data_IF_531571688413
#
_entry.id   IF_531571688413
#
_cell.length_a   1.000
_cell.length_b   1.000
_cell.length_c   1.000
_cell.angle_alpha   90.00
_cell.angle_beta   90.00
_cell.angle_gamma   90.00
#
_symmetry.space_group_name_H-M   'P 1'
#
loop_
_entity.id
_entity.type
_entity.pdbx_description
1 polymer ?
#
# COMPACT_ATOMS: atom_id res chain seq x y z
N UNK A 1 -0.11 27.32 25.04
CA UNK A 1 0.22 27.61 23.27
C UNK A 1 -0.93 28.54 22.80
N UNK A 2 -0.72 28.88 21.46
CA UNK A 2 -1.38 29.85 20.99
C UNK A 2 -2.60 29.30 20.36
N UNK A 3 -3.80 29.78 21.28
CA UNK A 3 -5.04 29.10 20.64
C UNK A 3 -5.31 29.02 18.95
N UNK A 4 -4.71 29.10 18.17
CA UNK A 4 -4.79 28.72 16.94
C UNK A 4 -4.99 27.53 16.17
N UNK A 5 -4.65 26.08 16.79
CA UNK A 5 -4.20 25.00 16.62
C UNK A 5 -5.33 24.08 17.92
N UNK A 6 -5.71 24.04 17.93
CA UNK A 6 -6.21 23.91 19.27
C UNK A 6 -7.43 22.82 18.73
N UNK A 7 -7.80 23.04 17.77
CA UNK A 7 -8.77 22.08 16.68
C UNK A 7 -8.21 21.05 16.37
N UNK A 8 -6.92 20.98 16.13
CA UNK A 8 -6.34 20.22 15.39
C UNK A 8 -6.37 18.74 16.50
N UNK A 9 -6.63 19.39 17.66
CA UNK A 9 -6.25 17.99 18.96
C UNK A 9 -7.34 18.02 19.28
N UNK A 10 -8.53 18.09 18.84
CA UNK A 10 -10.28 17.57 19.71
C UNK A 10 -10.11 16.35 18.42
N UNK A 11 -11.05 15.50 19.17
CA UNK A 11 -11.66 14.46 18.66
C UNK A 11 -12.43 14.47 17.06
N UNK A 12 -12.19 13.55 15.93
CA UNK A 12 -12.72 13.73 14.80
C UNK A 12 -13.41 12.15 15.02
N UNK A 13 -14.60 11.65 14.08
CA UNK A 13 -15.32 10.76 14.14
C UNK A 13 -15.43 10.41 12.48
N UNK A 14 -14.88 9.38 11.86
CA UNK A 14 -14.75 8.63 10.47
C UNK A 14 -16.56 8.16 9.96
N UNK A 15 -16.45 8.20 8.67
CA UNK A 15 -18.00 7.93 8.29
C UNK A 15 -18.00 6.36 8.92
N UNK A 16 -17.22 5.29 9.14
CA UNK A 16 -16.90 3.88 9.77
C UNK A 16 -17.25 3.93 11.06
N UNK A 17 -17.84 5.32 12.01
CA UNK A 17 -17.72 5.30 13.09
C UNK A 17 -16.46 5.26 14.39
N UNK A 18 -15.80 4.65 13.60
CA UNK A 18 -14.66 4.92 14.25
C UNK A 18 -13.77 6.72 15.05
N UNK A 19 -13.32 6.53 16.18
CA UNK A 19 -12.72 7.68 16.78
C UNK A 19 -11.46 7.99 16.34
N UNK A 20 -10.78 9.11 16.40
CA UNK A 20 -9.67 9.99 16.67
C UNK A 20 -9.26 10.54 17.29
N UNK A 21 -8.53 10.74 18.33
CA UNK A 21 -8.37 11.54 19.50
C UNK A 21 -7.65 12.84 19.00
N UNK A 22 -7.38 13.38 17.65
CA UNK A 22 -7.04 14.09 17.14
C UNK A 22 -6.76 13.80 15.93
N UNK A 23 -6.86 14.95 15.49
CA UNK A 23 -6.67 15.20 13.46
C UNK A 23 -5.75 14.70 12.75
N UNK A 24 -4.56 14.67 13.77
CA UNK A 24 -3.45 14.08 13.05
C UNK A 24 -2.73 12.50 12.94
N UNK A 25 -2.83 12.82 11.36
CA UNK A 25 -2.96 11.28 10.73
C UNK A 25 -1.21 11.07 10.21
N UNK A 26 -0.49 9.92 10.62
CA UNK A 26 0.81 10.11 9.73
C UNK A 26 0.44 9.32 8.36
N UNK A 27 1.38 10.13 7.86
CA UNK A 27 0.97 9.53 5.93
C UNK A 27 1.69 8.26 5.95
N UNK A 28 1.73 8.06 4.65
CA UNK A 28 2.04 6.56 4.29
C UNK A 28 3.52 6.78 4.33
N UNK A 29 4.61 5.68 4.95
CA UNK A 29 6.00 5.81 4.53
C UNK A 29 6.74 4.96 4.32
N UNK A 30 7.46 4.51 3.21
CA UNK A 30 8.05 3.45 3.24
C UNK A 30 9.76 3.20 3.97
N UNK A 31 9.64 2.62 5.14
CA UNK A 31 10.88 2.43 6.20
C UNK A 31 11.76 1.87 5.89
N UNK A 32 11.41 0.95 4.63
CA UNK A 32 12.87 -0.46 4.10
C UNK A 32 13.07 -0.86 4.86
N UNK A 33 12.29 -1.39 5.73
CA UNK A 33 12.96 -2.46 7.50
C UNK A 33 12.33 -3.92 6.85
N UNK A 34 11.67 -4.44 5.87
CA UNK A 34 11.04 -5.41 5.37
C UNK A 34 12.59 -6.10 5.15
N UNK A 35 12.09 -7.33 5.80
CA UNK A 35 13.28 -8.72 4.47
C UNK A 35 13.05 -8.34 2.61
N UNK A 36 13.95 -8.40 2.30
CA UNK A 36 13.63 -8.65 0.65
C UNK A 36 12.76 -9.02 -0.15
N UNK A 37 11.96 -10.23 0.59
CA UNK A 37 11.06 -11.09 0.50
C UNK A 37 9.55 -10.03 0.40
N UNK A 38 9.73 -9.25 1.20
CA UNK A 38 8.54 -8.20 1.87
C UNK A 38 7.93 -9.06 3.64
N UNK A 39 8.84 -9.50 4.06
CA UNK A 39 8.08 -10.13 5.62
C UNK A 39 8.48 -8.93 6.30
N UNK A 40 7.66 -8.36 7.29
CA UNK A 40 7.38 -7.76 8.51
C UNK A 40 9.30 -8.08 9.05
N UNK A 41 9.93 -6.92 9.32
CA UNK A 41 11.09 -6.86 9.85
C UNK A 41 11.66 -6.10 11.44
N UNK A 42 12.44 -6.54 12.26
CA UNK A 42 12.31 -5.25 13.25
C UNK A 42 12.76 -4.33 12.94
N UNK A 43 12.82 -3.21 12.10
CA UNK A 43 13.51 -2.16 11.70
C UNK A 43 11.63 -1.63 11.16
N UNK A 44 11.09 -2.28 10.88
CA UNK A 44 9.48 -1.82 10.73
C UNK A 44 9.10 -1.57 11.94
N UNK A 45 9.32 -2.59 12.88
CA UNK A 45 8.73 -2.76 14.00
C UNK A 45 9.03 -1.66 15.29
N UNK A 46 10.28 -1.59 14.79
CA UNK A 46 10.91 -0.48 15.61
C UNK A 46 10.87 1.29 15.28
N UNK A 47 10.05 1.32 13.89
CA UNK A 47 10.00 2.54 13.46
C UNK A 47 8.57 3.27 13.40
N UNK A 48 7.57 1.77 13.77
CA UNK A 48 6.01 2.01 14.56
C UNK A 48 6.25 2.54 15.57
N UNK A 49 6.84 1.22 16.45
CA UNK A 49 6.85 1.21 17.90
C UNK A 49 7.16 3.26 18.40
N UNK A 50 8.49 3.49 17.55
CA UNK A 50 8.89 5.14 17.81
C UNK A 50 7.04 5.63 17.79
N UNK A 51 6.83 5.25 17.03
CA UNK A 51 5.69 6.50 16.30
C UNK A 51 4.14 6.45 16.39
N UNK A 52 3.99 4.88 17.17
CA UNK A 52 2.41 4.44 17.91
C UNK A 52 1.78 6.13 18.75
N UNK A 53 2.75 6.99 19.32
CA UNK A 53 2.02 7.85 20.31
C UNK A 53 2.14 9.04 18.82
N UNK A 54 2.28 9.36 18.23
CA UNK A 54 2.56 10.52 17.24
C UNK A 54 1.37 11.25 16.58
N UNK A 55 0.45 10.04 16.46
CA UNK A 55 -0.96 10.83 15.84
C UNK A 55 -2.40 9.53 15.70
N UNK A 56 -3.01 9.66 15.65
CA UNK A 56 -4.74 9.07 16.29
C UNK A 56 -4.64 8.38 15.13
N UNK A 57 -3.88 7.95 13.98
CA UNK A 57 -4.21 7.07 12.58
C UNK A 57 -2.87 6.99 12.37
N UNK A 58 -1.97 5.70 11.87
CA UNK A 58 -0.95 5.80 11.47
C UNK A 58 -1.62 4.61 9.99
N UNK A 59 -0.68 4.82 9.06
CA UNK A 59 -0.63 4.63 7.87
C UNK A 59 0.70 3.83 7.46
N UNK A 60 0.67 2.46 7.02
CA UNK A 60 1.85 1.80 6.85
C UNK A 60 2.55 2.59 5.53
N UNK A 61 3.58 2.22 5.20
CA UNK A 61 4.33 2.09 3.87
C UNK A 61 3.54 1.62 2.99
N UNK A 62 3.79 1.39 1.46
CA UNK A 62 2.98 1.18 0.47
C UNK A 62 3.38 -0.37 0.38
N UNK A 63 2.34 -1.55 0.57
CA UNK A 63 2.77 -3.14 0.81
C UNK A 63 1.95 -3.83 -0.55
N UNK A 64 3.00 -4.16 -1.12
CA UNK A 64 2.71 -5.37 -2.07
C UNK A 64 1.73 -6.00 -2.11
N UNK A 65 0.46 -6.36 -2.93
CA UNK A 65 -0.44 -7.10 -3.04
C UNK A 65 0.09 -8.53 -3.61
N UNK A 66 1.21 -8.56 -4.68
CA UNK A 66 0.74 -9.02 -5.55
C UNK A 66 2.65 -9.59 -5.86
N UNK A 67 2.91 -10.54 -6.42
CA UNK A 67 4.37 -10.53 -6.86
C UNK A 67 4.51 -9.82 -7.96
N UNK A 68 5.58 -9.89 -8.24
CA UNK A 68 6.57 -8.91 -8.43
C UNK A 68 5.71 -7.18 -8.37
N UNK A 69 5.60 -7.06 -7.34
CA UNK A 69 5.34 -6.15 -6.56
C UNK A 69 5.96 -4.94 -6.19
N UNK A 70 7.64 -5.88 -5.98
CA UNK A 70 8.76 -5.03 -5.57
C UNK A 70 9.43 -3.75 -5.92
N UNK A 71 9.03 -2.42 -5.37
CA UNK A 71 9.95 -0.88 -6.15
C UNK A 71 10.86 -0.62 -4.50
N UNK A 72 10.94 -1.61 -3.91
CA UNK A 72 11.51 -0.75 -2.63
C UNK A 72 12.97 -1.73 -2.43
N UNK A 73 13.01 -2.71 -2.73
CA UNK A 73 14.21 -3.87 -2.42
C UNK A 73 13.52 -4.30 -0.78
N UNK A 74 13.16 -3.43 0.35
CA UNK A 74 13.19 -4.24 1.58
C UNK A 74 11.48 -3.44 1.98
N UNK A 75 10.55 -3.24 1.11
CA UNK A 75 9.48 -2.87 1.27
C UNK A 75 8.26 -3.77 1.52
N UNK A 76 6.86 -3.71 2.07
CA UNK A 76 6.69 -4.59 2.51
C UNK A 76 5.79 -5.33 2.17
N UNK A 77 4.76 -6.63 1.98
CA UNK A 77 4.16 -7.33 1.05
C UNK A 77 3.33 -8.13 2.00
N UNK A 78 2.06 -8.79 1.10
CA UNK A 78 0.93 -9.06 1.39
C UNK A 78 0.26 -10.30 0.49
N UNK A 79 1.73 -10.89 -0.13
CA UNK A 79 1.22 -12.01 -1.15
C UNK A 79 0.31 -13.37 -0.63
N UNK A 80 0.68 -13.86 0.48
CA UNK A 80 -0.15 -14.99 1.04
C UNK A 80 0.04 -15.00 2.73
N UNK A 81 -0.37 -16.20 3.05
CA UNK A 81 -0.83 -16.18 4.26
C UNK A 81 0.36 -16.42 5.13
N UNK A 82 1.27 -16.73 4.80
CA UNK A 82 2.63 -16.49 5.61
C UNK A 82 3.45 -15.54 6.16
N UNK A 83 2.86 -13.89 5.18
CA UNK A 83 3.04 -12.67 5.74
C UNK A 83 2.19 -12.55 6.79
N UNK A 84 0.86 -13.16 7.40
CA UNK A 84 -0.03 -13.27 8.28
C UNK A 84 0.70 -12.47 9.59
N UNK A 85 1.32 -13.55 10.77
CA UNK A 85 2.05 -13.33 11.62
C UNK A 85 2.96 -11.87 11.61
N UNK A 86 3.76 -11.60 10.70
CA UNK A 86 4.52 -10.40 10.61
C UNK A 86 3.24 -9.20 10.47
N UNK A 87 2.14 -9.14 9.85
CA UNK A 87 1.53 -8.27 9.73
C UNK A 87 0.47 -8.09 11.20
N UNK A 88 0.34 -8.92 11.69
CA UNK A 88 -0.41 -8.85 13.48
C UNK A 88 0.36 -8.50 13.90
N UNK A 89 2.00 -8.35 13.92
CA UNK A 89 2.95 -8.20 14.83
C UNK A 89 2.69 -6.33 14.72
N UNK A 90 2.64 -6.19 13.24
CA UNK A 90 2.78 -4.68 12.76
C UNK A 90 1.67 -3.93 13.38
N UNK A 91 0.55 -4.49 13.09
CA UNK A 91 -0.72 -3.59 13.42
C UNK A 91 -0.79 -3.66 14.69
N UNK A 92 -0.84 -4.36 16.11
CA UNK A 92 -0.35 -4.70 17.36
C UNK A 92 0.57 -3.37 18.05
N UNK A 93 1.56 -3.51 16.85
CA UNK A 93 2.77 -2.55 17.34
C UNK A 93 2.47 -0.85 16.89
N UNK A 94 1.48 -0.69 15.63
CA UNK A 94 1.13 0.26 15.61
C UNK A 94 0.00 0.98 16.66
N UNK A 95 -0.30 0.28 17.01
CA UNK A 95 -1.93 0.51 17.79
C UNK A 95 -1.73 0.11 19.31
N UNK A 96 -0.62 -0.14 20.21
CA UNK A 96 -0.20 -0.31 21.23
C UNK A 96 -0.53 1.03 22.10
N UNK A 97 -0.53 2.23 21.57
CA UNK A 97 -0.66 3.62 22.15
C UNK A 97 -1.85 3.98 21.93
N UNK A 98 -3.21 3.44 21.43
CA UNK A 98 -4.39 3.89 21.16
C UNK A 98 -4.82 4.44 19.62
N UNK A 99 -3.22 4.33 18.89
CA UNK A 99 -3.39 4.94 17.56
C UNK A 99 -4.28 4.00 16.58
N UNK A 100 -5.46 4.47 15.58
CA UNK A 100 -5.28 3.29 14.45
C UNK A 100 -4.45 3.10 13.34
N UNK A 101 -4.67 2.12 12.93
CA UNK A 101 -3.59 1.42 12.72
C UNK A 101 -4.16 1.19 10.57
N UNK A 102 -3.63 1.61 9.34
CA UNK A 102 -4.37 1.08 8.50
C UNK A 102 -3.29 0.38 7.36
N UNK A 103 -3.13 -0.46 6.94
CA UNK A 103 -2.45 -1.00 5.92
C UNK A 103 -2.54 -0.71 4.18
N UNK A 104 -1.66 0.54 3.73
CA UNK A 104 -1.44 1.04 2.65
C UNK A 104 -1.27 -0.09 1.46
N UNK A 105 -2.53 -0.55 0.81
CA UNK A 105 -2.13 -1.77 -0.58
C UNK A 105 -1.71 -0.92 -1.66
N UNK A 106 -0.64 -1.63 -2.36
CA UNK A 106 -0.41 -1.11 -3.76
C UNK A 106 -0.23 -2.27 -4.48
N UNK A 107 0.37 -1.78 -5.71
CA UNK A 107 1.08 -2.27 -6.63
C UNK A 107 2.26 -1.78 -7.49
N UNK A 108 3.14 -1.38 -7.68
CA UNK A 108 3.86 -0.50 -8.10
C UNK A 108 3.95 -0.19 -9.69
N UNK A 109 3.30 -1.61 -10.39
CA UNK A 109 3.34 -1.59 -11.49
C UNK A 109 4.54 -1.24 -12.38
N UNK A 110 4.59 -0.33 -13.43
CA UNK A 110 5.67 -0.42 -14.22
C UNK A 110 6.69 0.49 -13.40
N UNK A 111 6.59 0.71 -12.01
CA UNK A 111 8.12 1.17 -11.51
C UNK A 111 8.80 -0.10 -10.49
N UNK A 112 7.96 -1.43 -10.48
CA UNK A 112 9.08 -2.58 -10.00
C UNK A 112 10.44 -2.56 -10.28
N UNK A 113 11.33 -1.79 -10.06
CA UNK A 113 12.55 -2.12 -10.19
C UNK A 113 13.35 -3.19 -9.31
N UNK A 114 13.07 -3.55 -8.70
CA UNK A 114 13.34 -4.35 -7.94
C UNK A 114 13.21 -6.32 -8.85
N UNK A 115 11.57 -5.70 -8.45
CA UNK A 115 10.96 -7.47 -9.25
C UNK A 115 11.45 -6.85 -10.46
N UNK A 116 11.83 -6.38 -11.49
CA UNK A 116 12.14 -6.29 -12.80
C UNK A 116 14.18 -7.00 -12.96
N UNK A 117 14.79 -6.59 -11.76
CA UNK A 117 15.91 -6.63 -11.53
C UNK A 117 16.21 -8.30 -11.49
N UNK A 118 15.80 -9.03 -10.23
CA UNK A 118 15.01 -10.36 -9.94
C UNK A 118 14.49 -11.54 -10.92
N UNK A 119 13.40 -10.85 -11.89
CA UNK A 119 12.39 -11.31 -12.99
C UNK A 119 12.45 -11.46 -14.39
N UNK A 120 13.35 -9.81 -14.25
CA UNK A 120 13.22 -9.53 -15.90
C UNK A 120 11.90 -9.07 -16.25
N UNK A 121 11.35 -8.96 -15.04
CA UNK A 121 9.90 -8.28 -15.90
C UNK A 121 9.08 -6.95 -14.87
N UNK A 122 8.34 -5.82 -15.26
CA UNK A 122 7.33 -5.03 -14.93
C UNK A 122 6.53 -5.06 -15.62
N UNK A 123 5.28 -4.39 -15.08
CA UNK A 123 4.00 -4.75 -15.27
C UNK A 123 3.02 -3.66 -15.29
N UNK A 124 2.53 -3.11 -16.53
CA UNK A 124 1.33 -1.83 -16.70
C UNK A 124 0.65 -1.81 -17.51
N UNK A 125 -0.30 -1.35 -17.66
CA UNK A 125 -1.47 -1.33 -18.55
C UNK A 125 -1.52 -1.34 -19.87
N UNK A 126 -0.22 -1.03 -20.33
CA UNK A 126 0.05 -1.05 -21.68
C UNK A 126 1.57 -1.79 -22.32
N UNK A 127 2.10 -2.21 -23.12
CA UNK A 127 3.49 -2.24 -23.28
C UNK A 127 4.01 -0.93 -23.80
N UNK A 128 4.62 -0.87 -23.02
CA UNK A 128 5.25 1.19 -23.48
C UNK A 128 6.75 1.25 -22.97
N UNK A 129 7.50 2.20 -23.94
CA UNK A 129 9.19 2.22 -23.28
C UNK A 129 8.76 3.79 -22.33
N UNK A 130 9.40 4.01 -21.30
CA UNK A 130 9.14 5.26 -20.76
C UNK A 130 11.22 5.66 -20.68
N UNK A 131 10.79 6.87 -21.21
CA UNK A 131 12.51 7.85 -21.11
C UNK A 131 13.50 7.84 -19.65
N UNK A 132 13.02 7.35 -18.71
CA UNK A 132 13.14 7.33 -17.29
C UNK A 132 12.90 6.18 -16.55
N UNK A 133 13.00 4.99 -17.28
CA UNK A 133 12.97 3.96 -16.90
C UNK A 133 14.25 3.15 -17.90
N UNK A 134 15.21 2.74 -16.98
CA UNK A 134 16.05 1.81 -17.50
C UNK A 134 15.41 0.12 -18.24
N UNK A 135 13.89 -0.07 -18.48
CA UNK A 135 13.86 -1.38 -18.66
C UNK A 135 12.26 -0.94 -19.11
N UNK A 136 11.86 -2.08 -19.91
CA UNK A 136 10.29 -2.29 -20.70
C UNK A 136 9.20 -2.75 -19.77
N UNK A 137 8.22 -1.20 -19.63
CA UNK A 137 6.95 -2.32 -19.57
C UNK A 137 6.00 -3.17 -19.99
N UNK A 138 5.46 -4.57 -19.21
CA UNK A 138 5.09 -5.31 -19.89
C UNK A 138 3.40 -5.18 -19.82
N UNK A 139 2.88 -5.30 -20.62
CA UNK A 139 1.41 -5.30 -20.54
C UNK A 139 0.66 -6.46 -19.74
N UNK A 140 0.12 -5.81 -19.05
CA UNK A 140 -1.04 -6.97 -18.20
C UNK A 140 -2.34 -7.37 -19.07
N UNK A 141 -2.08 -8.92 -19.34
CA UNK A 141 -3.39 -9.51 -19.88
C UNK A 141 -4.45 -9.05 -18.96
N UNK A 142 -5.98 -9.54 -19.87
CA UNK A 142 -7.32 -9.64 -18.90
C UNK A 142 -7.22 -9.84 -17.47
N UNK A 143 -6.69 -11.47 -18.05
CA UNK A 143 -6.60 -12.53 -17.17
C UNK A 143 -5.93 -11.84 -15.75
N UNK A 144 -4.48 -11.24 -15.84
CA UNK A 144 -3.83 -10.82 -14.96
C UNK A 144 -4.09 -9.47 -14.28
N UNK A 145 -5.28 -8.95 -14.98
CA UNK A 145 -6.12 -7.65 -14.50
C UNK A 145 -7.19 -8.78 -13.26
N UNK A 146 -7.68 -9.70 -14.06
CA UNK A 146 -8.42 -10.41 -12.72
C UNK A 146 -7.92 -10.33 -11.33
N UNK A 147 -6.44 -11.47 -11.55
CA UNK A 147 -5.89 -12.14 -10.57
C UNK A 147 -5.21 -10.65 -9.68
N UNK A 148 -5.18 -9.69 -10.36
CA UNK A 148 -4.39 -8.16 -9.39
C UNK A 148 -5.96 -7.92 -8.75
N UNK A 149 -7.09 -7.97 -9.67
CA UNK A 149 -7.97 -7.29 -7.94
C UNK A 149 -8.46 -8.50 -6.96
N UNK A 150 -8.40 -9.68 -7.51
CA UNK A 150 -8.38 -11.06 -6.37
C UNK A 150 -7.15 -10.77 -5.78
N UNK A 151 -6.17 -10.42 -6.18
CA UNK A 151 -5.04 -10.01 -4.73
C UNK A 151 -4.95 -8.60 -3.90
N UNK A 152 -5.66 -7.81 -4.19
CA UNK A 152 -5.98 -6.73 -3.81
C UNK A 152 -7.50 -7.19 -3.03
N UNK A 153 -7.99 -7.64 -3.00
CA UNK A 153 -9.04 -8.45 -1.97
C UNK A 153 -8.39 -9.47 -0.89
N UNK A 154 -7.91 -10.46 -1.66
CA UNK A 154 -7.23 -11.23 -0.33
C UNK A 154 -5.90 -10.51 0.73
N UNK A 155 -5.33 -9.76 -0.17
CA UNK A 155 -4.49 -8.90 1.17
C UNK A 155 -5.34 -8.06 1.97
N UNK A 156 -6.44 -7.47 1.41
CA UNK A 156 -7.76 -6.97 2.38
C UNK A 156 -8.21 -7.58 3.56
N UNK A 157 -8.03 -8.87 2.80
CA UNK A 157 -8.93 -9.89 4.06
C UNK A 157 -7.69 -10.61 4.60
N UNK A 158 -6.73 -10.42 4.47
CA UNK A 158 -5.08 -10.21 5.28
C UNK A 158 -5.07 -9.18 6.72
N UNK A 159 -5.19 -8.05 6.00
CA UNK A 159 -5.34 -6.99 6.90
C UNK A 159 -6.65 -7.18 8.13
N UNK A 160 -7.67 -7.38 7.57
CA UNK A 160 -8.85 -7.45 8.66
C UNK A 160 -8.13 -8.63 9.59
N UNK A 161 -7.99 -9.54 9.12
CA UNK A 161 -7.18 -11.23 9.89
C UNK A 161 -6.19 -10.98 10.45
N UNK A 162 -5.27 -9.52 10.08
CA UNK A 162 -3.92 -9.73 10.91
C UNK A 162 -4.47 -8.25 11.86
N UNK A 163 -5.55 -7.36 12.16
CA UNK A 163 -6.39 -6.38 12.95
C UNK A 163 -6.29 -5.40 12.92
N UNK A 164 -5.78 -4.71 11.19
CA UNK A 164 -5.48 -3.18 11.16
C UNK A 164 -7.26 -2.92 11.26
N UNK A 165 -7.33 -1.87 11.38
CA UNK A 165 -8.27 -1.03 11.45
C UNK A 165 -8.69 -0.59 10.19
N UNK A 166 -8.36 -0.64 9.34
CA UNK A 166 -8.67 -0.42 7.60
C UNK A 166 -7.74 -0.48 7.25
N UNK A 167 -7.58 -0.48 5.67
CA UNK A 167 -7.04 -0.23 4.40
C UNK A 167 -7.07 1.27 3.84
N UNK A 168 -6.15 1.33 2.56
CA UNK A 168 -5.66 2.46 2.15
C UNK A 168 -5.49 1.88 0.53
N UNK A 169 -6.58 1.76 -0.31
CA UNK A 169 -6.03 1.78 -1.93
C UNK A 169 -5.12 2.69 -2.35
N UNK A 170 -3.62 2.91 -2.62
CA UNK A 170 -2.92 3.41 -3.21
C UNK A 170 -2.97 3.92 -4.69
N UNK A 171 -4.33 4.88 -4.83
CA UNK A 171 -4.46 5.18 -6.21
C UNK A 171 -3.60 6.50 -6.48
N UNK A 172 -2.00 6.06 -6.59
CA UNK A 172 -1.60 7.83 -6.67
C UNK A 172 -0.08 7.76 -7.03
N UNK A 173 0.70 8.49 -7.01
CA UNK A 173 1.86 8.23 -7.29
C UNK A 173 2.48 7.20 -8.45
N UNK A 174 2.36 7.48 -9.56
CA UNK A 174 2.18 6.93 -10.81
C UNK A 174 2.18 5.33 -10.63
N UNK A 175 1.77 4.74 -9.80
CA UNK A 175 1.65 3.27 -9.23
C UNK A 175 0.34 3.00 -9.89
N UNK A 176 0.19 1.36 -10.01
CA UNK A 176 -0.42 0.78 -11.23
C UNK A 176 -1.68 1.03 -11.48
N UNK A 177 -2.75 1.51 -10.29
CA UNK A 177 -4.00 1.87 -10.24
C UNK A 177 -4.30 3.53 -10.94
N UNK A 178 -3.55 4.44 -11.00
CA UNK A 178 -2.85 5.50 -11.44
C UNK A 178 -2.55 5.19 -12.35
N UNK A 179 -1.23 4.07 -13.35
CA UNK A 179 -1.15 3.82 -14.46
C UNK A 179 -2.35 3.78 -15.60
N UNK A 180 -3.41 2.82 -15.08
CA UNK A 180 -4.63 2.82 -15.33
C UNK A 180 -5.65 3.56 -15.74
N UNK A 181 -5.28 5.24 -14.94
CA UNK A 181 -6.36 6.10 -15.07
C UNK A 181 -5.71 7.15 -15.60
N UNK A 182 -4.12 6.75 -16.15
CA UNK A 182 -3.65 7.82 -17.21
C UNK A 182 -3.70 7.42 -18.49
N UNK A 183 -3.90 8.64 -19.51
CA UNK A 183 -3.90 8.11 -21.08
C UNK A 183 -2.26 8.44 -21.61
N UNK A 184 -1.75 8.88 -20.46
CA UNK A 184 0.17 8.54 -21.33
C UNK A 184 0.39 7.01 -20.43
N UNK A 185 0.24 6.29 -19.88
CA UNK A 185 0.83 5.17 -19.38
C UNK A 185 -0.34 3.95 -20.15
N UNK A 186 -2.16 4.20 -20.18
CA UNK A 186 -2.79 3.47 -20.35
C UNK A 186 -3.57 3.82 -21.81
N UNK A 187 -2.71 2.86 -23.00
CA UNK A 187 -2.96 2.84 -24.72
C UNK A 187 -4.10 1.87 -24.97
N UNK A 188 -4.93 1.04 -24.00
CA UNK A 188 -5.49 -0.35 -24.07
C UNK A 188 -6.64 0.29 -24.69
N UNK A 189 -7.33 -0.10 -25.82
CA UNK A 189 -7.92 -0.27 -26.95
C UNK A 189 -9.63 -0.78 -26.58
N UNK A 190 -9.71 -1.84 -24.98
CA UNK A 190 -10.27 -2.22 -24.71
C UNK A 190 -10.80 -1.66 -23.01
N UNK A 191 -11.75 -2.02 -22.48
CA UNK A 191 -11.99 -1.25 -21.50
C UNK A 191 -11.72 -2.37 -20.18
N UNK A 192 -10.66 -2.04 -19.43
CA UNK A 192 -10.44 -3.16 -18.35
C UNK A 192 -11.48 -2.91 -17.23
N UNK A 193 -11.56 -3.61 -16.88
CA UNK A 193 -13.05 -3.71 -15.50
C UNK A 193 -12.44 -3.03 -14.13
N UNK A 194 -11.06 -2.18 -14.18
CA UNK A 194 -10.36 -1.24 -12.82
C UNK A 194 -11.59 -0.31 -13.27
N UNK A 195 -12.20 -0.04 -13.98
CA UNK A 195 -13.31 1.51 -13.29
C UNK A 195 -14.69 0.97 -12.85
N UNK A 196 -14.45 0.86 -11.59
CA UNK A 196 -15.52 1.17 -10.83
C UNK A 196 -15.60 -0.04 -9.54
N UNK A 197 -14.86 0.51 -8.48
CA UNK A 197 -15.31 -0.09 -7.10
C UNK A 197 -15.73 1.41 -6.47
N UNK A 198 -17.04 1.57 -6.93
CA UNK A 198 -17.69 2.28 -6.70
C UNK A 198 -19.37 1.59 -6.66
N UNK A 199 -20.06 0.31 -5.99
CA UNK A 199 -21.39 0.47 -5.79
C UNK A 199 -21.36 -0.38 -4.52
#
# INVERSE_FOLDING_TARGET
>A
MTTSFTSLFTQSTLNSGATLDSKFVMAPMVAEGSSFEGYVGLDDLAYFNRRSKTASLLITGATAVAPYGNAFGYGLASLDDSYLPGLTDLAKTMKQDNAKAVLQLFHPGREARYSYQTEGVAYGPSTKQFSFLDYPTTELSNEQIEEMIQAFALATSRAIRAGFDGIEIHGANHYLIQQFFSTISNTRIYMSQILLITK
#
